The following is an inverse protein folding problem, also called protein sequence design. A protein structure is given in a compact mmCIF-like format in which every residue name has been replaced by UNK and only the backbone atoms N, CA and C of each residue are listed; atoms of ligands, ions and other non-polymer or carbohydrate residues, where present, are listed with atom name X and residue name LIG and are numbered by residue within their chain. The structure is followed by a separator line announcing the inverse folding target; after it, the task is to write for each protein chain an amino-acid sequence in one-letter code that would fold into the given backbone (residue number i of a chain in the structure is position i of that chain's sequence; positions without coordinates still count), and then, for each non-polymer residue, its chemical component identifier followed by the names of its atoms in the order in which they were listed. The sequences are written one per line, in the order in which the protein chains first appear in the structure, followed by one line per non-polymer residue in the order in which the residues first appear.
data_IF_445261192037
#
_entry.id   IF_445261192037
#
_cell.length_a   1.000
_cell.length_b   1.000
_cell.length_c   1.000
_cell.angle_alpha   90.00
_cell.angle_beta   90.00
_cell.angle_gamma   90.00
#
_symmetry.space_group_name_H-M   'P 1'
#
loop_
_entity.id
_entity.type
_entity.pdbx_description
1 polymer ?
#
# COMPACT_ATOMS: atom_id res chain seq x y z
N UNK A 1 -31.30 -20.97 33.34
CA UNK A 1 -29.85 -21.18 32.43
C UNK A 1 -29.21 -19.76 32.25
N UNK A 2 -28.90 -19.28 32.33
CA UNK A 2 -28.07 -17.39 32.04
C UNK A 2 -27.34 -17.79 30.85
N UNK A 3 -27.84 -17.29 29.44
CA UNK A 3 -27.47 -17.59 28.25
C UNK A 3 -26.37 -16.40 28.91
N UNK A 4 -24.99 -16.97 28.26
CA UNK A 4 -23.97 -16.27 28.30
C UNK A 4 -23.53 -15.92 26.71
N UNK A 5 -23.86 -14.51 27.05
CA UNK A 5 -23.68 -13.18 26.00
C UNK A 5 -22.16 -13.28 25.39
N UNK A 6 -21.83 -14.15 24.22
CA UNK A 6 -20.41 -14.36 24.01
C UNK A 6 -19.86 -12.66 23.49
N UNK A 7 -19.51 -12.57 24.25
CA UNK A 7 -18.00 -11.40 23.81
C UNK A 7 -17.82 -11.33 22.96
N UNK A 8 -18.26 -10.91 21.47
CA UNK A 8 -18.47 -10.67 19.89
C UNK A 8 -16.84 -9.52 19.66
N UNK A 9 -17.01 -9.12 20.64
CA UNK A 9 -15.53 -8.25 20.00
C UNK A 9 -14.64 -8.71 20.37
N UNK A 10 -14.67 -9.29 21.69
CA UNK A 10 -13.27 -10.20 22.12
C UNK A 10 -12.84 -10.98 20.93
N UNK A 11 -14.12 -12.11 20.89
CA UNK A 11 -13.38 -12.72 19.98
C UNK A 11 -13.05 -12.20 18.29
N UNK A 12 -13.60 -11.44 17.69
CA UNK A 12 -13.38 -10.34 16.73
C UNK A 12 -11.54 -9.96 16.72
N UNK A 13 -10.91 -9.70 17.91
CA UNK A 13 -9.48 -9.22 18.34
C UNK A 13 -9.18 -10.74 18.15
N UNK A 14 -9.85 -11.40 18.93
CA UNK A 14 -8.54 -13.01 18.96
C UNK A 14 -8.51 -13.48 17.59
N UNK A 15 -9.58 -12.91 16.63
CA UNK A 15 -9.41 -13.84 15.40
C UNK A 15 -8.38 -12.85 14.67
N UNK A 16 -7.74 -11.47 14.54
CA UNK A 16 -7.42 -10.76 14.01
C UNK A 16 -5.99 -10.74 14.23
N UNK A 17 -5.54 -11.79 15.36
CA UNK A 17 -4.18 -11.40 16.05
C UNK A 17 -3.11 -12.10 15.01
N UNK A 18 -2.37 -11.76 14.31
CA UNK A 18 -1.20 -12.56 13.85
C UNK A 18 0.16 -11.34 14.39
N UNK A 19 0.97 -12.34 15.14
CA UNK A 19 2.43 -12.22 15.94
C UNK A 19 1.98 -10.77 17.10
N UNK A 20 1.35 -11.16 17.65
CA UNK A 20 0.94 -9.93 18.60
C UNK A 20 1.06 -8.87 18.51
N UNK A 21 0.67 -8.03 17.26
CA UNK A 21 -0.16 -6.36 16.48
C UNK A 21 -0.91 -6.65 16.27
N UNK A 22 -1.85 -5.66 16.96
CA UNK A 22 -3.39 -5.52 16.59
C UNK A 22 -3.18 -5.36 15.20
N UNK A 23 -3.60 -5.80 13.94
CA UNK A 23 -3.97 -5.45 12.58
C UNK A 23 -5.35 -4.53 12.37
N UNK A 24 -5.33 -3.26 12.46
CA UNK A 24 -6.57 -2.71 12.13
C UNK A 24 -7.18 -3.44 10.97
N UNK A 25 -7.99 -3.81 10.97
CA UNK A 25 -9.42 -4.05 9.73
C UNK A 25 -9.07 -2.92 8.70
N UNK A 26 -8.42 -1.87 8.91
CA UNK A 26 -8.20 -0.72 7.91
C UNK A 26 -6.77 -0.54 7.56
N UNK A 27 -6.07 -1.40 8.38
CA UNK A 27 -4.60 -1.64 8.11
C UNK A 27 -4.39 -2.59 6.51
N UNK A 28 -4.54 -2.13 5.43
CA UNK A 28 -3.99 -2.09 4.26
C UNK A 28 -2.25 -2.09 4.29
N UNK A 29 -2.25 -3.11 4.35
CA UNK A 29 -0.56 -3.69 3.99
C UNK A 29 -0.03 -2.52 3.20
N UNK A 30 1.31 -1.96 3.20
CA UNK A 30 1.86 -1.00 2.23
C UNK A 30 1.89 -1.78 1.14
N UNK A 31 1.34 -1.16 0.32
CA UNK A 31 0.39 -1.93 -0.89
C UNK A 31 1.87 -3.09 -1.29
N UNK A 32 1.05 -3.92 -1.95
CA UNK A 32 2.18 -4.88 -2.39
C UNK A 32 2.63 -4.59 -4.11
N UNK A 33 4.04 -4.62 -4.23
CA UNK A 33 4.98 -4.36 -5.44
C UNK A 33 3.53 -4.35 -6.28
N UNK A 34 3.30 -2.77 -6.72
CA UNK A 34 2.86 -2.26 -7.94
C UNK A 34 2.93 -2.68 -9.16
N UNK A 35 2.92 -4.20 -9.49
CA UNK A 35 3.22 -4.45 -11.03
C UNK A 35 2.76 -3.79 -11.94
N UNK A 36 3.28 -2.17 -12.21
CA UNK A 36 2.91 -1.71 -13.26
C UNK A 36 3.72 -1.56 -14.59
N UNK A 37 2.43 -2.27 -15.63
CA UNK A 37 3.06 -2.57 -16.88
C UNK A 37 3.19 -0.90 -17.58
N UNK A 38 4.03 -0.66 -18.04
CA UNK A 38 4.92 0.67 -18.63
C UNK A 38 4.99 0.34 -19.64
N UNK A 39 4.24 1.14 -21.07
CA UNK A 39 4.89 0.88 -22.81
C UNK A 39 6.03 0.78 -22.55
N UNK A 40 6.81 0.51 -23.46
CA UNK A 40 8.50 0.32 -23.93
C UNK A 40 8.94 1.24 -23.29
N UNK A 41 8.86 2.33 -24.46
CA UNK A 41 9.78 3.49 -24.77
C UNK A 41 9.55 4.33 -23.11
N UNK A 42 8.50 3.83 -22.43
CA UNK A 42 8.31 4.65 -21.09
C UNK A 42 9.17 4.27 -19.56
N UNK A 43 9.23 2.67 -20.01
CA UNK A 43 10.16 1.93 -19.23
C UNK A 43 11.58 2.53 -19.38
N UNK A 44 11.93 2.33 -20.62
CA UNK A 44 13.99 2.67 -20.83
C UNK A 44 13.40 3.90 -20.73
N UNK A 45 12.98 5.04 -20.55
CA UNK A 45 13.19 6.48 -19.84
C UNK A 45 13.06 5.98 -18.61
N UNK A 46 12.16 5.65 -17.61
CA UNK A 46 12.06 5.39 -16.41
C UNK A 46 13.28 4.95 -15.69
N UNK A 47 13.59 3.79 -16.45
CA UNK A 47 15.27 3.14 -16.43
C UNK A 47 16.13 4.67 -16.40
N UNK A 48 16.49 4.86 -17.34
CA UNK A 48 17.60 5.99 -17.07
C UNK A 48 17.07 6.84 -16.13
N UNK A 49 16.04 7.31 -16.48
CA UNK A 49 15.72 8.80 -15.22
C UNK A 49 15.98 8.35 -14.03
N UNK A 50 15.46 6.99 -13.19
CA UNK A 50 16.10 6.67 -12.23
C UNK A 50 17.49 6.55 -12.17
N UNK A 51 18.47 5.76 -12.68
CA UNK A 51 19.54 5.58 -12.44
C UNK A 51 20.08 7.08 -11.95
N UNK A 52 19.70 8.35 -13.27
CA UNK A 52 20.32 9.34 -13.04
C UNK A 52 20.23 10.36 -11.68
N UNK A 53 18.83 10.05 -11.44
CA UNK A 53 18.61 10.79 -9.69
C UNK A 53 19.02 9.69 -8.40
N UNK A 54 19.62 8.72 -8.89
CA UNK A 54 19.74 7.51 -7.89
C UNK A 54 18.72 6.75 -7.00
N UNK A 55 17.31 7.10 -7.44
CA UNK A 55 16.55 6.28 -6.66
C UNK A 55 15.82 4.84 -7.92
N UNK A 56 15.34 4.43 -7.01
CA UNK A 56 14.40 3.16 -7.74
C UNK A 56 13.43 3.79 -8.54
N UNK A 57 12.71 2.77 -9.76
CA UNK A 57 11.64 3.08 -10.39
C UNK A 57 10.34 2.57 -10.04
N UNK A 58 10.30 2.62 -8.49
CA UNK A 58 8.86 2.31 -7.61
C UNK A 58 8.66 4.09 -6.84
N UNK A 59 9.95 4.72 -6.82
CA UNK A 59 9.91 5.88 -6.25
C UNK A 59 9.55 7.30 -6.97
N UNK A 60 10.53 6.43 -8.49
CA UNK A 60 9.86 7.46 -9.49
C UNK A 60 8.24 8.15 -9.96
N UNK A 61 7.99 6.66 -9.96
CA UNK A 61 6.67 6.24 -10.71
C UNK A 61 5.94 7.05 -9.11
N UNK A 62 5.97 6.41 -8.10
CA UNK A 62 5.14 7.03 -6.74
C UNK A 62 5.09 8.62 -7.00
N UNK A 63 6.54 9.46 -7.02
CA UNK A 63 6.70 10.89 -7.10
C UNK A 63 5.80 11.61 -8.05
N UNK A 64 5.82 10.81 -9.08
CA UNK A 64 4.97 11.05 -10.50
C UNK A 64 3.71 11.35 -10.12
N UNK A 65 2.89 10.10 -9.89
CA UNK A 65 1.80 10.06 -9.10
C UNK A 65 1.42 10.85 -8.62
N UNK A 66 1.90 11.20 -7.10
CA UNK A 66 1.63 12.55 -6.21
C UNK A 66 1.37 13.57 -7.09
N UNK A 67 2.83 14.21 -7.99
CA UNK A 67 2.65 15.48 -8.55
C UNK A 67 1.27 15.35 -9.32
N UNK A 68 1.00 14.14 -9.94
CA UNK A 68 -0.52 14.08 -10.76
C UNK A 68 -1.79 14.51 -10.24
N UNK A 69 -1.93 13.88 -9.16
CA UNK A 69 -2.82 13.84 -8.10
C UNK A 69 -3.11 15.50 -7.34
N UNK A 70 -1.90 16.18 -7.01
CA UNK A 70 -1.95 17.50 -6.60
C UNK A 70 -2.00 18.37 -7.89
N UNK A 71 -1.70 17.86 -8.98
CA UNK A 71 -2.57 18.59 -10.24
C UNK A 71 -3.95 18.89 -10.60
N UNK A 72 -4.60 17.54 -10.36
CA UNK A 72 -5.39 17.57 -10.73
C UNK A 72 -6.63 18.92 -9.31
N UNK A 73 -6.40 19.01 -8.18
CA UNK A 73 -7.23 19.73 -7.11
C UNK A 73 -6.82 21.15 -7.40
N UNK A 74 -5.87 21.88 -8.33
CA UNK A 74 -5.99 23.21 -8.39
C UNK A 74 -6.92 23.33 -10.09
#
# INVERSE_FOLDING_TARGET
MAKKTKNIGYETVAKTRNNGKFASPNHKPLAGTLGVRLPVDLNEWVVVEAKRRGCTKNELIREAVRLMSQQQVS
#
